data_IF_000140823763
#
_entry.id   IF_000140823763
#
_cell.length_a   1.000
_cell.length_b   1.000
_cell.length_c   1.000
_cell.angle_alpha   90.00
_cell.angle_beta   90.00
_cell.angle_gamma   90.00
#
_symmetry.space_group_name_H-M   'P 1'
#
loop_
_entity.id
_entity.type
_entity.pdbx_description
1 polymer ?
#
# COMPACT_ATOMS: atom_id res chain seq x y z
N UNK A 1 -50.55 -6.98 -41.35
CA UNK A 1 -51.12 -6.08 -40.54
C UNK A 1 -50.21 -7.03 -39.74
N UNK A 2 -48.95 -6.15 -38.87
CA UNK A 2 -48.99 -6.49 -37.46
C UNK A 2 -47.52 -7.71 -36.93
N UNK A 3 -46.56 -7.06 -37.13
CA UNK A 3 -45.10 -8.21 -36.41
C UNK A 3 -45.39 -8.78 -35.23
N UNK A 4 -45.18 -9.96 -35.24
CA UNK A 4 -44.88 -11.08 -33.86
C UNK A 4 -43.32 -10.88 -33.83
N UNK A 5 -42.66 -9.79 -33.07
CA UNK A 5 -42.04 -9.49 -32.42
C UNK A 5 -40.98 -11.19 -32.10
N UNK A 6 -39.93 -11.34 -32.57
CA UNK A 6 -38.78 -11.44 -31.84
C UNK A 6 -39.07 -10.95 -30.26
N UNK A 7 -39.62 -12.08 -29.65
CA UNK A 7 -39.20 -11.82 -27.93
C UNK A 7 -38.83 -13.29 -27.15
N UNK A 8 -37.91 -12.97 -26.89
CA UNK A 8 -37.05 -14.17 -25.73
C UNK A 8 -35.57 -14.64 -26.58
N UNK A 9 -35.21 -13.70 -27.24
CA UNK A 9 -33.28 -14.33 -27.46
C UNK A 9 -32.44 -12.94 -27.24
N UNK A 10 -32.51 -12.32 -25.84
CA UNK A 10 -31.99 -11.08 -25.88
C UNK A 10 -32.35 -10.50 -24.01
N UNK A 11 -31.81 -12.02 -23.72
CA UNK A 11 -31.89 -12.36 -22.22
C UNK A 11 -30.16 -13.03 -21.72
N UNK A 12 -29.55 -13.68 -22.43
CA UNK A 12 -28.59 -13.79 -22.37
C UNK A 12 -27.16 -13.99 -22.95
N UNK A 13 -26.63 -12.63 -22.47
CA UNK A 13 -25.35 -12.41 -22.32
C UNK A 13 -24.90 -10.88 -22.28
N UNK A 14 -25.14 -10.66 -20.58
CA UNK A 14 -24.81 -9.78 -19.98
C UNK A 14 -24.00 -10.68 -18.92
N UNK A 15 -23.37 -11.81 -19.37
CA UNK A 15 -22.26 -11.59 -17.84
C UNK A 15 -21.16 -10.22 -18.78
N UNK A 16 -21.10 -9.78 -18.15
CA UNK A 16 -20.25 -9.03 -17.55
C UNK A 16 -19.17 -9.13 -16.98
N UNK A 17 -18.49 -9.59 -17.38
CA UNK A 17 -17.30 -10.03 -17.02
C UNK A 17 -16.77 -8.56 -16.29
N UNK A 18 -16.81 -8.79 -15.04
CA UNK A 18 -16.14 -7.70 -14.11
C UNK A 18 -14.91 -8.23 -13.34
N UNK A 19 -13.93 -8.52 -14.72
CA UNK A 19 -12.48 -7.85 -14.62
C UNK A 19 -12.57 -6.98 -13.36
N UNK A 20 -12.28 -7.07 -12.22
CA UNK A 20 -12.42 -6.05 -11.12
C UNK A 20 -11.24 -5.43 -11.98
N UNK A 21 -11.08 -3.66 -12.02
CA UNK A 21 -9.86 -3.41 -12.64
C UNK A 21 -8.98 -3.48 -11.89
N UNK A 22 -8.28 -4.17 -11.44
CA UNK A 22 -6.62 -4.35 -10.85
C UNK A 22 -5.85 -3.47 -11.81
N UNK A 23 -4.67 -3.20 -10.83
CA UNK A 23 -3.11 -1.94 -11.37
C UNK A 23 -2.92 -3.07 -11.30
N UNK A 24 -1.58 -2.42 -11.98
CA UNK A 24 -0.17 -3.42 -11.57
C UNK A 24 0.21 -2.00 -11.18
N UNK A 25 1.00 -1.70 -10.04
CA UNK A 25 1.81 -1.40 -9.12
C UNK A 25 3.19 -1.34 -9.23
N UNK A 26 4.20 -0.96 -9.65
CA UNK A 26 5.61 -0.95 -10.15
C UNK A 26 6.76 0.46 -9.09
N UNK A 27 7.53 -0.14 -9.01
CA UNK A 27 8.70 0.88 -8.70
C UNK A 27 10.04 0.31 -8.37
N UNK A 28 10.96 1.19 -7.60
CA UNK A 28 12.27 1.19 -7.80
C UNK A 28 12.75 1.85 -6.11
N UNK A 29 13.48 0.71 -5.61
CA UNK A 29 13.58 1.34 -4.30
C UNK A 29 15.79 1.56 -4.67
N UNK A 30 15.79 2.73 -4.03
CA UNK A 30 17.62 2.89 -4.32
C UNK A 30 17.84 3.51 -3.27
N UNK A 31 19.06 3.43 -2.87
CA UNK A 31 19.84 4.13 -1.88
C UNK A 31 20.02 5.92 -2.11
N UNK A 32 20.03 6.57 -1.21
CA UNK A 32 19.25 7.90 -1.34
C UNK A 32 20.86 8.70 -1.80
N UNK A 33 21.64 8.01 -1.37
CA UNK A 33 23.26 8.81 -1.43
C UNK A 33 24.05 7.99 -2.51
N UNK A 34 23.90 6.56 -2.75
CA UNK A 34 24.87 6.39 -3.82
C UNK A 34 24.33 6.18 -5.09
N UNK A 35 22.70 6.32 -5.22
CA UNK A 35 22.01 5.67 -5.90
C UNK A 35 21.78 4.40 -6.31
N UNK A 36 22.43 3.29 -5.94
CA UNK A 36 22.31 2.20 -6.01
C UNK A 36 21.02 1.40 -5.57
N UNK A 37 21.14 0.25 -6.25
CA UNK A 37 19.16 -0.35 -6.04
C UNK A 37 19.56 -1.16 -4.81
N UNK A 38 18.19 -1.18 -4.01
CA UNK A 38 18.35 -1.81 -2.90
C UNK A 38 17.25 -2.81 -2.69
N UNK A 39 18.46 -4.15 -3.40
CA UNK A 39 17.72 -5.52 -2.80
C UNK A 39 16.81 -5.52 -1.55
N UNK A 40 15.81 -6.49 -1.75
CA UNK A 40 15.26 -7.41 -0.55
C UNK A 40 14.78 -5.80 0.61
N UNK A 41 14.37 -4.96 0.24
CA UNK A 41 14.03 -3.43 1.02
C UNK A 41 11.97 -4.45 0.98
N UNK A 42 11.32 -4.18 1.83
CA UNK A 42 10.11 -4.95 1.94
C UNK A 42 9.18 -3.83 1.17
N UNK A 43 8.43 -4.37 0.18
CA UNK A 43 6.93 -2.96 -0.39
C UNK A 43 5.81 -3.91 0.71
N UNK A 44 5.06 -2.87 1.20
CA UNK A 44 3.66 -3.25 1.92
C UNK A 44 2.80 -2.12 0.79
N UNK A 45 1.88 -2.53 0.32
CA UNK A 45 0.40 -1.84 0.27
C UNK A 45 -0.83 -2.34 0.96
N UNK A 46 -1.37 -1.27 1.13
CA UNK A 46 -2.74 -1.65 1.96
C UNK A 46 -3.57 -0.80 1.42
N UNK A 47 -4.90 -1.25 1.19
CA UNK A 47 -5.88 -0.48 0.52
C UNK A 47 -6.93 -0.45 1.80
N UNK A 48 -7.43 0.56 1.98
CA UNK A 48 -8.68 1.22 2.65
C UNK A 48 -9.79 1.11 2.04
N UNK A 49 -10.58 1.07 2.55
CA UNK A 49 -12.40 1.21 1.69
C UNK A 49 -13.41 2.44 3.04
N UNK A 50 -13.74 2.76 2.46
CA UNK A 50 -14.45 4.24 2.62
C UNK A 50 -15.90 4.14 2.51
N UNK A 51 -16.47 4.77 3.23
CA UNK A 51 -18.26 5.12 3.07
C UNK A 51 -18.30 6.31 3.66
N UNK A 52 -19.57 7.42 3.42
CA UNK A 52 -19.68 8.62 4.09
C UNK A 52 -20.90 8.23 5.22
N UNK A 53 -20.68 9.15 6.09
CA UNK A 53 -21.72 8.68 7.66
C UNK A 53 -22.02 10.00 7.96
N UNK A 54 -23.11 10.21 8.90
CA UNK A 54 -23.44 11.80 9.39
C UNK A 54 -22.64 12.28 10.38
N UNK A 55 -21.62 11.61 10.91
CA UNK A 55 -20.35 11.99 11.90
C UNK A 55 -19.18 11.90 10.73
N UNK A 56 -19.55 11.72 9.60
CA UNK A 56 -17.91 11.90 8.58
C UNK A 56 -17.77 10.52 8.09
N UNK A 57 -16.30 10.48 7.23
CA UNK A 57 -16.51 9.17 6.91
C UNK A 57 -16.31 8.09 7.43
N UNK A 58 -16.28 6.57 7.56
CA UNK A 58 -16.14 5.60 8.26
C UNK A 58 -14.96 4.66 7.29
N UNK A 59 -13.62 4.38 7.82
CA UNK A 59 -13.08 3.85 6.49
C UNK A 59 -12.44 2.31 7.66
N UNK A 60 -12.18 1.06 6.60
CA UNK A 60 -11.97 -0.05 7.56
C UNK A 60 -10.54 -0.85 6.38
N UNK A 61 -9.41 -1.46 6.85
CA UNK A 61 -8.85 -2.41 6.23
C UNK A 61 -9.63 -2.99 4.75
N UNK A 62 -9.25 -3.17 3.48
CA UNK A 62 -10.01 -3.72 2.87
C UNK A 62 -8.91 -5.16 2.53
N UNK A 63 -7.44 -4.67 2.29
CA UNK A 63 -7.02 -5.70 1.69
C UNK A 63 -5.41 -5.16 2.29
N UNK A 64 -3.86 -6.25 2.34
CA UNK A 64 -2.95 -6.03 2.58
C UNK A 64 -1.88 -6.97 1.43
N UNK A 65 -0.90 -5.97 0.63
CA UNK A 65 0.22 -6.82 0.00
C UNK A 65 1.47 -6.57 0.41
N UNK A 66 2.62 -7.40 0.35
CA UNK A 66 3.21 -7.35 0.39
C UNK A 66 4.55 -7.86 -0.66
N UNK A 67 5.54 -7.60 -1.10
CA UNK A 67 7.12 -8.04 -1.90
C UNK A 67 8.13 -7.36 -1.10
N UNK A 68 9.09 -8.19 -1.76
CA UNK A 68 10.41 -7.85 -1.76
C UNK A 68 11.12 -7.24 -3.06
N UNK A 69 12.00 -6.03 -3.20
CA UNK A 69 12.66 -5.82 -4.00
C UNK A 69 13.63 -6.65 -4.51
N UNK A 70 13.89 -6.90 -5.92
CA UNK A 70 14.31 -7.54 -6.30
C UNK A 70 16.16 -7.01 -6.10
N UNK A 71 16.80 -8.11 -7.14
CA UNK A 71 18.51 -7.16 -7.07
C UNK A 71 18.70 -5.57 -8.03
N UNK A 72 17.88 -5.43 -8.88
CA UNK A 72 17.45 -4.16 -9.09
C UNK A 72 16.73 -3.03 -8.81
N UNK A 73 16.63 -3.26 -7.24
CA UNK A 73 15.76 -2.39 -5.93
C UNK A 73 14.15 -2.37 -7.00
N UNK A 74 13.90 -3.59 -7.84
CA UNK A 74 12.45 -3.51 -8.71
C UNK A 74 11.19 -4.31 -7.94
N UNK A 75 10.29 -3.46 -7.59
CA UNK A 75 9.08 -4.44 -7.17
C UNK A 75 7.95 -4.09 -7.70
N UNK A 76 6.68 -5.04 -7.64
CA UNK A 76 5.20 -4.88 -8.62
C UNK A 76 4.87 -5.75 -7.60
N UNK A 77 3.40 -4.89 -7.41
CA UNK A 77 2.20 -5.33 -6.90
C UNK A 77 0.52 -5.32 -7.75
N UNK A 78 0.09 -6.34 -7.50
CA UNK A 78 -0.89 -6.20 -8.12
C UNK A 78 -2.39 -5.96 -7.21
N UNK A 79 -3.34 -4.86 -7.82
CA UNK A 79 -4.15 -4.57 -6.58
C UNK A 79 -5.04 -3.80 -6.98
N UNK A 80 -6.41 -3.58 -6.53
CA UNK A 80 -7.31 -2.41 -7.06
C UNK A 80 -6.48 -0.91 -7.08
N UNK A 81 -7.03 -0.29 -8.44
CA UNK A 81 -6.47 1.11 -8.37
C UNK A 81 -7.04 1.77 -7.04
N UNK A 82 -8.17 1.10 -6.93
CA UNK A 82 -8.97 2.58 -6.11
C UNK A 82 -9.55 3.88 -6.83
N UNK A 83 -10.13 4.31 -5.98
CA UNK A 83 -10.29 5.90 -6.28
C UNK A 83 -10.31 6.62 -5.58
N UNK A 84 -10.20 8.20 -5.67
CA UNK A 84 -10.09 9.27 -4.81
C UNK A 84 -11.90 9.33 -4.49
N UNK A 85 -12.17 9.83 -3.70
CA UNK A 85 -13.59 10.39 -3.12
C UNK A 85 -13.92 11.76 -3.71
N UNK A 86 -15.12 11.66 -3.63
CA UNK A 86 -15.55 13.21 -4.70
C UNK A 86 -17.43 13.22 -4.02
N UNK A 87 -17.59 14.26 -4.08
CA UNK A 87 -18.99 14.97 -3.12
C UNK A 87 -20.42 13.10 -3.70
N UNK A 88 -20.05 13.16 -4.96
CA UNK A 88 -21.08 12.61 -5.67
C UNK A 88 -20.46 11.17 -5.22
N UNK A 89 -19.73 11.06 -4.92
CA UNK A 89 -19.05 9.30 -4.42
C UNK A 89 -19.71 9.40 -2.84
N UNK A 90 -19.53 10.41 -1.99
CA UNK A 90 -19.67 10.60 -0.98
C UNK A 90 -21.47 10.41 -0.70
N UNK A 91 -22.09 11.18 -1.13
CA UNK A 91 -23.84 11.04 -1.62
C UNK A 91 -23.88 9.82 -1.83
N UNK A 92 -23.59 9.03 -2.85
CA UNK A 92 -23.41 7.74 -2.96
C UNK A 92 -23.37 6.51 -1.97
N UNK A 93 -22.42 6.77 -1.54
CA UNK A 93 -22.13 5.80 -0.46
C UNK A 93 -22.70 6.08 0.66
N UNK A 94 -23.37 7.30 0.93
CA UNK A 94 -24.04 7.85 2.19
C UNK A 94 -25.04 7.15 2.01
N UNK A 95 -26.09 7.25 1.04
CA UNK A 95 -27.40 6.84 0.31
C UNK A 95 -27.76 5.25 0.42
N UNK A 96 -26.44 4.86 0.08
CA UNK A 96 -26.75 2.94 -0.17
C UNK A 96 -25.96 2.34 0.83
N UNK A 97 -25.20 2.67 2.12
CA UNK A 97 -24.41 1.93 2.66
C UNK A 97 -23.30 1.70 2.16
N UNK A 98 -22.51 1.51 1.01
CA UNK A 98 -21.96 0.60 0.38
C UNK A 98 -20.31 1.20 0.36
N UNK A 99 -19.39 0.62 0.30
CA UNK A 99 -17.74 0.94 0.40
C UNK A 99 -17.03 1.40 -1.00
N UNK A 100 -16.25 2.26 -1.06
CA UNK A 100 -15.53 2.22 -2.17
C UNK A 100 -13.77 2.14 -1.48
N UNK A 101 -13.09 1.88 -2.74
CA UNK A 101 -11.64 1.69 -2.36
C UNK A 101 -11.00 2.82 -2.67
N UNK A 102 -10.19 3.05 -1.54
CA UNK A 102 -9.38 4.13 -1.73
C UNK A 102 -7.87 3.43 -2.66
N UNK A 103 -7.36 4.54 -3.53
CA UNK A 103 -5.80 4.29 -3.63
C UNK A 103 -5.00 3.63 -2.74
N UNK A 104 -3.88 2.72 -3.06
CA UNK A 104 -3.32 2.11 -2.08
C UNK A 104 -2.40 3.07 -1.52
N UNK A 105 -2.40 3.15 0.12
CA UNK A 105 -1.20 3.71 0.63
C UNK A 105 -0.11 2.55 0.92
N UNK A 106 1.25 2.89 1.14
CA UNK A 106 2.62 2.39 1.07
C UNK A 106 3.38 2.62 2.18
N UNK A 107 3.82 1.36 2.38
CA UNK A 107 5.35 0.91 3.47
C UNK A 107 6.55 1.07 2.46
N UNK A 108 7.23 1.33 2.96
CA UNK A 108 8.81 0.43 2.24
C UNK A 108 9.88 0.27 3.40
N UNK A 109 10.33 -0.27 3.63
CA UNK A 109 11.22 -0.47 4.52
C UNK A 109 12.48 -1.43 4.59
N UNK A 110 13.81 -1.04 4.71
CA UNK A 110 14.62 -2.09 4.79
C UNK A 110 15.45 -1.85 6.30
N UNK A 111 16.14 -2.96 6.84
CA UNK A 111 16.69 -2.95 8.03
C UNK A 111 18.11 -2.26 7.73
N UNK A 112 17.96 -0.65 8.65
CA UNK A 112 19.45 -0.16 8.48
C UNK A 112 19.16 0.92 7.81
N UNK A 113 18.11 1.60 7.21
CA UNK A 113 17.53 2.49 6.52
C UNK A 113 16.44 3.48 7.04
N UNK A 114 16.14 4.52 6.42
CA UNK A 114 15.18 5.48 6.84
C UNK A 114 13.44 4.56 6.11
N UNK A 115 12.26 4.77 6.70
CA UNK A 115 11.22 4.02 6.34
C UNK A 115 10.61 4.85 5.74
N UNK A 116 9.83 4.77 4.66
CA UNK A 116 8.68 5.28 3.87
C UNK A 116 7.49 4.57 4.48
N UNK A 117 6.28 5.99 4.56
CA UNK A 117 6.39 6.76 4.99
C UNK A 117 7.13 7.80 6.39
N UNK A 118 7.40 7.31 7.50
CA UNK A 118 7.76 7.32 8.80
C UNK A 118 8.83 7.99 9.04
N UNK A 119 10.10 7.99 8.22
CA UNK A 119 11.08 8.55 8.23
C UNK A 119 10.92 10.23 7.43
N UNK A 120 9.89 10.80 6.97
CA UNK A 120 9.55 11.71 6.73
C UNK A 120 9.32 12.72 8.13
N UNK A 121 9.03 12.18 9.37
CA UNK A 121 8.78 12.30 10.27
C UNK A 121 10.24 12.86 11.09
N UNK A 122 11.12 12.45 10.66
CA UNK A 122 12.88 12.79 11.59
C UNK A 122 13.05 13.57 9.88
N UNK A 123 14.05 14.94 10.69
CA UNK A 123 15.20 15.49 9.74
C UNK A 123 15.73 14.85 8.57
N UNK A 124 17.02 14.04 9.86
CA UNK A 124 17.79 13.50 8.92
C UNK A 124 17.80 12.48 7.73
N UNK A 125 16.31 11.86 7.74
CA UNK A 125 15.44 11.07 7.03
C UNK A 125 15.09 12.29 5.52
N UNK A 126 14.09 13.21 6.14
CA UNK A 126 13.29 13.90 5.48
C UNK A 126 14.24 14.86 4.47
N UNK A 127 15.44 15.42 4.84
CA UNK A 127 16.52 15.75 4.13
C UNK A 127 17.04 15.49 2.53
N UNK A 128 17.10 14.44 2.86
CA UNK A 128 17.75 13.23 1.88
C UNK A 128 17.12 12.46 1.14
N UNK A 129 14.87 12.05 1.46
CA UNK A 129 14.56 11.11 1.04
C UNK A 129 14.01 11.49 0.14
N UNK A 130 13.65 10.61 -1.60
CA UNK A 130 12.44 11.77 -2.30
C UNK A 130 11.91 10.51 -2.63
N UNK A 131 10.48 10.59 -2.55
CA UNK A 131 9.63 9.99 -3.29
C UNK A 131 9.31 10.68 -4.42
N UNK A 132 9.21 9.83 -6.05
CA UNK A 132 8.27 9.70 -7.01
C UNK A 132 7.11 9.32 -7.20
N UNK A 133 5.72 10.43 -7.28
CA UNK A 133 4.78 9.37 -7.51
C UNK A 133 3.87 8.44 -6.50
N UNK A 134 4.59 8.30 -5.54
CA UNK A 134 3.39 7.98 -4.26
C UNK A 134 2.25 8.00 -4.16
N UNK A 135 2.07 9.24 -4.27
CA UNK A 135 0.66 9.67 -4.03
C UNK A 135 -0.39 10.33 -4.94
N UNK A 136 0.09 9.98 -6.06
CA UNK A 136 -0.73 10.05 -7.60
C UNK A 136 -1.32 8.59 -8.02
N UNK A 137 -2.78 9.04 -8.09
CA UNK A 137 -3.31 7.41 -8.58
C UNK A 137 -2.93 6.99 -9.89
N UNK A 138 -2.35 7.67 -10.87
CA UNK A 138 -1.86 6.72 -11.90
C UNK A 138 -0.57 7.06 -12.01
N UNK A 139 0.62 7.15 -11.30
CA UNK A 139 2.01 7.09 -11.19
C UNK A 139 2.35 6.06 -10.19
N UNK A 140 1.52 5.76 -9.38
CA UNK A 140 2.10 5.00 -7.53
C UNK A 140 3.12 4.26 -7.76
N UNK A 141 4.24 5.09 -7.27
CA UNK A 141 5.43 3.89 -6.94
C UNK A 141 6.77 3.78 -7.88
N UNK A 142 6.94 4.95 -8.37
CA UNK A 142 7.65 4.91 -9.36
C UNK A 142 9.61 4.94 -8.67
N UNK A 143 9.96 5.78 -8.24
CA UNK A 143 11.13 5.81 -7.18
C UNK A 143 10.54 6.40 -5.61
N UNK A 144 11.56 5.33 -4.67
CA UNK A 144 11.80 5.80 -3.38
C UNK A 144 13.22 5.78 -2.98
N UNK A 145 13.71 6.77 -2.72
CA UNK A 145 15.08 6.80 -2.83
C UNK A 145 15.46 6.63 -0.50
N UNK A 146 15.60 5.90 -0.01
CA UNK A 146 16.34 5.16 1.40
C UNK A 146 17.52 6.27 1.52
N UNK A 147 17.18 7.52 2.60
CA UNK A 147 19.15 7.29 3.52
C UNK A 147 18.92 5.83 4.33
N UNK A 148 20.54 5.59 4.48
CA UNK A 148 21.11 4.97 5.18
C UNK A 148 21.20 5.44 6.40
N UNK A 149 20.74 4.48 7.52
CA UNK A 149 21.15 5.42 9.00
C UNK A 149 21.96 4.70 9.68
N UNK A 150 22.89 5.22 10.32
CA UNK A 150 24.22 4.84 11.22
C UNK A 150 24.02 5.02 12.79
N UNK A 151 23.18 5.71 12.81
CA UNK A 151 22.95 6.50 14.62
C UNK A 151 21.36 5.20 14.48
N UNK A 152 22.32 4.57 15.97
CA UNK A 152 21.16 3.89 16.13
C UNK A 152 19.57 4.77 16.99
N UNK A 153 19.78 5.51 17.23
CA UNK A 153 18.51 6.85 17.91
C UNK A 153 17.44 6.83 16.79
N UNK A 154 18.28 7.48 15.62
CA UNK A 154 17.39 7.80 14.54
C UNK A 154 16.66 6.36 13.93
N UNK A 155 16.96 4.85 14.06
CA UNK A 155 16.89 3.50 13.69
C UNK A 155 15.30 3.28 14.27
N UNK A 156 15.80 3.85 15.72
CA UNK A 156 14.34 3.03 16.78
C UNK A 156 13.20 4.52 16.37
N UNK A 157 13.40 5.54 16.12
CA UNK A 157 12.41 6.44 15.36
C UNK A 157 11.79 6.13 13.90
N UNK A 158 12.31 5.18 12.88
CA UNK A 158 11.65 5.27 12.07
C UNK A 158 11.53 3.76 12.09
N UNK A 159 11.27 3.12 12.80
CA UNK A 159 11.08 1.69 12.94
C UNK A 159 9.67 1.44 12.53
N UNK A 160 8.97 1.03 11.65
CA UNK A 160 7.70 1.75 11.21
C UNK A 160 6.34 -0.01 11.69
N UNK A 161 5.58 0.31 12.00
CA UNK A 161 4.48 -0.71 12.37
C UNK A 161 3.71 -1.37 11.43
N UNK A 162 3.66 -2.84 11.23
CA UNK A 162 2.47 -3.37 10.46
C UNK A 162 1.20 -2.95 9.86
N UNK A 163 0.47 -2.63 9.10
CA UNK A 163 -0.80 -2.11 8.44
C UNK A 163 -1.79 -3.27 10.31
N UNK A 164 -2.45 -2.65 10.58
CA UNK A 164 -3.33 -3.46 11.92
C UNK A 164 -4.96 -3.84 10.70
N UNK A 165 -5.62 -4.57 11.14
CA UNK A 165 -6.75 -5.13 10.65
C UNK A 165 -7.21 -6.44 10.66
N UNK A 166 -8.37 -6.90 10.57
CA UNK A 166 -8.66 -8.30 10.33
C UNK A 166 -7.50 -8.94 9.27
N UNK A 167 -6.74 -10.21 10.07
CA UNK A 167 -5.83 -10.95 9.47
C UNK A 167 -5.03 -10.16 8.54
N UNK A 168 -4.38 -9.36 8.87
CA UNK A 168 -3.72 -7.97 7.97
C UNK A 168 -2.04 -8.33 8.39
N UNK A 169 -1.71 -9.32 9.70
CA UNK A 169 -0.48 -9.46 10.06
C UNK A 169 -0.08 -10.51 9.07
N UNK A 170 -0.87 -11.78 9.11
CA UNK A 170 -0.47 -12.83 8.44
C UNK A 170 -0.26 -12.78 6.82
N UNK A 171 -0.50 -11.52 6.19
CA UNK A 171 -0.24 -10.91 5.00
C UNK A 171 1.09 -10.16 4.57
N UNK A 172 1.62 -9.45 5.92
CA UNK A 172 2.40 -8.99 6.54
C UNK A 172 4.13 -9.74 6.97
N UNK A 173 4.39 -11.27 6.49
CA UNK A 173 5.12 -12.06 6.98
C UNK A 173 6.55 -11.59 6.85
N UNK A 174 7.25 -11.09 5.77
CA UNK A 174 8.50 -10.49 5.19
C UNK A 174 8.42 -9.27 5.73
N UNK A 175 7.68 -8.48 5.92
CA UNK A 175 7.42 -7.03 6.79
C UNK A 175 7.96 -6.94 7.75
N UNK A 176 7.08 -8.04 8.65
CA UNK A 176 7.07 -8.69 10.26
C UNK A 176 8.77 -8.59 10.17
N UNK A 177 9.43 -9.98 9.43
CA UNK A 177 10.40 -10.34 9.70
C UNK A 177 11.57 -9.54 9.96
N UNK A 178 11.46 -8.88 9.25
CA UNK A 178 12.15 -7.04 8.56
C UNK A 178 12.67 -6.65 10.19
N UNK A 179 11.07 -6.53 10.34
CA UNK A 179 10.70 -5.76 11.30
C UNK A 179 11.82 -6.19 12.98
N UNK A 180 11.40 -7.04 13.35
CA UNK A 180 12.22 -8.10 14.17
C UNK A 180 13.65 -8.01 13.95
N UNK A 181 14.08 -8.13 12.77
CA UNK A 181 15.34 -8.07 12.48
C UNK A 181 15.91 -7.28 12.64
N UNK A 182 15.56 -5.53 12.83
CA UNK A 182 16.07 -4.91 12.94
C UNK A 182 15.74 -4.31 14.73
N UNK A 183 14.85 -4.52 14.90
CA UNK A 183 14.44 -4.46 16.42
C UNK A 183 15.50 -5.49 17.56
N UNK A 184 15.99 -7.08 16.80
CA UNK A 184 16.87 -7.57 17.40
C UNK A 184 18.24 -6.85 17.41
N UNK A 185 18.72 -5.86 16.23
CA UNK A 185 19.87 -5.41 15.88
C UNK A 185 20.14 -4.17 16.72
N UNK A 186 18.69 -3.54 17.32
CA UNK A 186 18.71 -2.69 17.77
C UNK A 186 18.87 -2.62 19.59
N UNK A 187 18.87 -4.05 19.74
CA UNK A 187 18.65 -4.74 20.94
C UNK A 187 17.61 -4.91 21.80
N UNK A 188 16.09 -4.72 21.29
CA UNK A 188 14.96 -4.49 21.33
C UNK A 188 14.45 -5.63 21.59
N UNK A 189 13.31 -5.46 22.30
CA UNK A 189 12.40 -7.01 22.26
C UNK A 189 11.86 -7.22 20.55
N UNK A 190 11.32 -8.40 20.03
CA UNK A 190 10.72 -8.80 19.31
C UNK A 190 9.46 -7.77 19.46
N UNK A 191 9.53 -6.99 18.14
CA UNK A 191 8.12 -5.89 18.05
C UNK A 191 6.91 -7.46 18.23
N UNK A 192 6.73 -8.05 17.22
CA UNK A 192 5.55 -8.78 16.78
C UNK A 192 6.14 -10.78 16.26
N UNK A 193 5.24 -11.37 16.38
CA UNK A 193 5.34 -12.64 16.61
C UNK A 193 4.96 -13.16 15.10
N UNK A 194 5.86 -14.33 14.57
CA UNK A 194 5.63 -14.93 13.49
C UNK A 194 4.14 -15.68 13.34
N UNK A 195 3.20 -15.67 12.88
CA UNK A 195 1.98 -16.50 12.55
C UNK A 195 0.91 -15.77 13.08
N UNK A 196 0.74 -14.32 13.89
CA UNK A 196 -0.68 -14.34 14.09
C UNK A 196 -1.28 -13.79 13.41
#
# INVERSE_FOLDING_TARGET
>A
MKYKITFCLLFAFIFFSTTACGETFRGKVIDADTKEPIEGAVVVASWLEERATPAGPTSRLKDVKETLTDKNGEWVIKGPKGRDGGNITAIFTFLTGTYYTLPPEFIVFKPGYCSYPAGFGIETCKEKMKTYNFTKSENIGEIVELRKLTIREDRLKVLPSPVAGENSLKKQGQFIRLINEESKHLGIPKAYYEGD
#
